data_IF_081423741591
#
_entry.id   IF_081423741591
#
_cell.length_a   1.000
_cell.length_b   1.000
_cell.length_c   1.000
_cell.angle_alpha   90.00
_cell.angle_beta   90.00
_cell.angle_gamma   90.00
#
_symmetry.space_group_name_H-M   'P 1'
#
loop_
_entity.id
_entity.type
_entity.pdbx_description
1 polymer ?
#
# COMPACT_ATOMS: atom_id res chain seq x y z
N UNK A 1 24.69 15.73 -31.17
CA UNK A 1 24.43 15.73 -29.72
C UNK A 1 24.46 14.46 -28.98
N UNK A 2 25.75 13.77 -29.20
CA UNK A 2 25.44 12.14 -28.26
C UNK A 2 24.89 12.51 -26.81
N UNK A 3 24.04 11.81 -26.93
CA UNK A 3 23.37 11.95 -25.45
C UNK A 3 24.46 10.65 -24.54
N UNK A 4 25.14 11.55 -23.87
CA UNK A 4 26.41 10.67 -22.90
C UNK A 4 25.27 9.93 -21.71
N UNK A 5 25.09 8.90 -21.97
CA UNK A 5 24.64 8.16 -20.47
C UNK A 5 25.90 7.98 -19.84
N UNK A 6 25.55 8.20 -18.56
CA UNK A 6 27.16 7.99 -17.42
C UNK A 6 26.25 6.84 -16.51
N UNK A 7 27.02 5.72 -16.01
CA UNK A 7 26.53 5.26 -15.66
C UNK A 7 26.79 5.39 -13.77
N UNK A 8 25.73 4.77 -12.99
CA UNK A 8 25.85 5.35 -11.78
C UNK A 8 25.73 3.97 -11.31
N UNK A 9 26.35 3.99 -10.16
CA UNK A 9 26.47 2.60 -8.90
C UNK A 9 26.04 2.88 -7.76
N UNK A 10 25.01 2.22 -7.34
CA UNK A 10 24.86 2.77 -5.36
C UNK A 10 24.94 1.50 -4.86
N UNK A 11 25.43 1.85 -3.00
CA UNK A 11 26.22 0.95 -2.47
C UNK A 11 25.49 1.30 -0.99
N UNK A 12 25.10 0.61 -0.71
CA UNK A 12 24.32 0.99 0.70
C UNK A 12 25.86 0.43 1.49
N UNK A 13 25.33 1.15 2.58
CA UNK A 13 26.00 1.28 3.97
C UNK A 13 27.61 0.96 3.74
N UNK A 14 28.75 -0.09 3.97
CA UNK A 14 29.55 -0.30 3.73
C UNK A 14 30.07 -1.51 2.68
N UNK A 15 28.49 -1.76 1.97
CA UNK A 15 29.12 -3.07 1.26
C UNK A 15 29.67 -2.71 0.20
N UNK A 16 30.53 -3.85 -0.06
CA UNK A 16 31.17 -4.15 -1.64
C UNK A 16 30.74 -4.07 -2.75
N UNK A 17 29.85 -4.92 -3.05
CA UNK A 17 28.93 -4.85 -4.07
C UNK A 17 27.94 -3.64 -4.13
N UNK A 18 27.31 -3.17 -5.46
CA UNK A 18 26.36 -1.99 -5.80
C UNK A 18 25.30 -2.97 -5.63
N UNK A 19 24.09 -2.69 -4.95
CA UNK A 19 22.91 -2.54 -5.15
C UNK A 19 22.41 -2.47 -6.08
N UNK A 20 22.56 -1.28 -7.10
CA UNK A 20 21.91 -1.53 -8.66
C UNK A 20 22.97 -0.70 -9.58
N UNK A 21 22.79 -1.10 -10.81
CA UNK A 21 23.80 -0.09 -11.67
C UNK A 21 22.51 0.34 -12.80
N UNK A 22 22.47 1.61 -12.82
CA UNK A 22 22.08 2.36 -13.33
C UNK A 22 22.15 3.47 -14.29
N UNK A 23 21.54 3.79 -15.38
CA UNK A 23 22.39 4.85 -16.57
C UNK A 23 21.78 6.19 -16.38
N UNK A 24 21.61 7.49 -16.44
CA UNK A 24 21.59 8.48 -16.25
C UNK A 24 20.74 9.06 -17.52
N UNK A 25 19.81 10.13 -17.31
CA UNK A 25 19.35 10.50 -16.36
C UNK A 25 17.81 9.53 -16.04
N UNK A 26 18.22 9.08 -14.69
CA UNK A 26 16.74 7.87 -14.14
C UNK A 26 15.87 8.17 -12.76
N UNK A 27 15.10 7.85 -12.98
CA UNK A 27 13.92 8.07 -11.49
C UNK A 27 14.20 6.30 -10.72
N UNK A 28 14.88 6.02 -9.73
CA UNK A 28 15.06 5.32 -8.97
C UNK A 28 13.66 4.93 -7.88
N UNK A 29 13.42 3.50 -8.03
CA UNK A 29 12.45 3.91 -6.12
C UNK A 29 12.94 2.92 -5.62
N UNK A 30 13.42 3.37 -4.15
CA UNK A 30 14.49 2.90 -3.35
C UNK A 30 13.44 2.65 -2.27
N UNK A 31 13.43 0.99 -2.10
CA UNK A 31 12.85 0.28 -1.27
C UNK A 31 13.23 0.37 -0.05
N UNK A 32 12.97 0.91 1.44
CA UNK A 32 13.50 0.49 2.19
C UNK A 32 13.28 -0.23 3.14
N UNK A 33 12.04 -0.93 2.91
CA UNK A 33 11.56 -2.07 3.66
C UNK A 33 11.77 -3.37 4.45
N UNK A 34 13.11 -3.22 3.50
CA UNK A 34 14.20 -4.67 3.39
C UNK A 34 15.66 -4.02 4.36
N UNK A 35 15.24 -3.23 4.90
CA UNK A 35 16.55 -2.10 5.63
C UNK A 35 16.56 -2.58 7.07
N UNK A 36 17.50 -2.93 8.13
CA UNK A 36 17.25 -2.92 9.41
C UNK A 36 16.35 -0.93 10.11
N UNK A 37 16.17 -1.01 10.92
CA UNK A 37 16.51 0.22 11.65
C UNK A 37 17.59 0.40 12.18
N UNK A 38 17.77 1.87 11.74
CA UNK A 38 18.96 2.77 12.22
C UNK A 38 19.49 4.06 10.92
N UNK A 39 20.70 4.22 11.36
CA UNK A 39 21.32 4.85 10.52
C UNK A 39 22.12 4.17 9.52
N UNK A 40 21.83 4.97 8.27
CA UNK A 40 22.25 4.15 6.58
C UNK A 40 23.33 5.01 5.93
N UNK A 41 24.00 4.78 4.89
CA UNK A 41 24.64 5.35 4.03
C UNK A 41 24.51 4.99 2.73
N UNK A 42 24.04 5.91 1.78
CA UNK A 42 23.71 5.73 0.46
C UNK A 42 25.32 6.38 0.21
N UNK A 43 25.69 5.39 -0.56
CA UNK A 43 26.87 6.25 -1.64
C UNK A 43 26.84 5.98 -3.33
N UNK A 44 26.35 6.84 -3.73
CA UNK A 44 26.12 7.20 -5.04
C UNK A 44 27.96 7.05 -5.76
N UNK A 45 28.14 6.36 -6.65
CA UNK A 45 29.19 6.75 -7.58
C UNK A 45 28.65 6.55 -8.86
N UNK A 46 29.11 7.77 -9.81
CA UNK A 46 28.65 8.25 -11.42
C UNK A 46 30.33 8.19 -11.94
N UNK A 47 30.20 7.55 -13.06
CA UNK A 47 30.93 7.06 -14.19
C UNK A 47 31.36 7.66 -15.44
N UNK A 48 31.32 8.88 -15.78
CA UNK A 48 31.20 9.50 -17.11
C UNK A 48 31.85 8.60 -17.96
N UNK A 49 31.44 8.87 -19.12
CA UNK A 49 31.91 8.35 -20.55
C UNK A 49 33.49 8.26 -20.67
N UNK A 50 34.24 9.63 -20.12
CA UNK A 50 35.67 10.03 -19.97
C UNK A 50 36.43 9.29 -19.06
N UNK A 51 35.88 8.51 -18.05
CA UNK A 51 36.53 7.54 -17.29
C UNK A 51 36.34 8.17 -15.74
N UNK A 52 35.99 9.49 -16.09
CA UNK A 52 35.75 10.46 -14.59
C UNK A 52 34.75 10.13 -13.75
N UNK A 53 35.04 9.68 -12.36
CA UNK A 53 33.95 9.70 -11.19
C UNK A 53 34.31 10.45 -10.08
N UNK A 54 32.54 10.12 -10.14
CA UNK A 54 32.06 11.26 -9.40
C UNK A 54 31.68 10.56 -7.96
N UNK A 55 31.50 10.72 -6.62
CA UNK A 55 31.28 9.95 -5.65
C UNK A 55 30.61 11.38 -4.34
N UNK A 56 29.20 10.59 -4.30
CA UNK A 56 28.21 11.28 -3.45
C UNK A 56 27.72 10.35 -2.31
N UNK A 57 27.64 11.17 -1.00
CA UNK A 57 27.30 9.82 0.33
C UNK A 57 25.99 10.59 0.76
N UNK A 58 24.58 10.11 1.13
CA UNK A 58 23.92 10.38 1.73
C UNK A 58 23.37 9.63 2.68
N UNK A 59 23.51 10.42 4.29
CA UNK A 59 23.12 9.97 5.44
C UNK A 59 21.48 9.58 5.47
N UNK A 60 21.26 8.72 6.02
CA UNK A 60 19.39 8.29 6.30
C UNK A 60 19.70 7.54 7.46
N UNK A 61 18.14 7.85 8.14
CA UNK A 61 18.04 6.66 9.24
C UNK A 61 16.38 6.24 8.59
N UNK A 62 16.66 4.63 8.83
CA UNK A 62 15.50 4.15 8.31
C UNK A 62 14.59 3.45 9.98
N UNK A 63 13.57 3.45 9.97
CA UNK A 63 12.39 3.60 11.07
C UNK A 63 11.49 2.75 10.56
N UNK A 64 11.18 1.34 10.33
CA UNK A 64 10.43 0.10 9.81
C UNK A 64 9.75 -0.17 10.73
N UNK A 65 10.50 -0.43 11.92
CA UNK A 65 10.20 -1.42 13.24
C UNK A 65 9.07 -0.22 13.96
N UNK A 66 8.40 -1.39 15.08
CA UNK A 66 7.47 -0.57 15.73
C UNK A 66 7.65 0.63 16.49
N UNK A 67 7.12 1.54 16.48
CA UNK A 67 7.07 2.88 17.04
C UNK A 67 6.64 3.17 18.31
N UNK A 68 6.97 3.50 19.44
CA UNK A 68 6.99 3.09 20.54
C UNK A 68 6.33 4.66 21.40
N UNK A 69 5.32 5.14 22.12
CA UNK A 69 5.13 5.84 22.90
C UNK A 69 4.97 5.72 23.93
N UNK A 70 5.52 6.76 24.78
CA UNK A 70 5.06 6.70 26.43
C UNK A 70 4.52 7.80 26.91
N UNK A 71 3.31 7.87 27.98
CA UNK A 71 2.80 9.00 28.09
C UNK A 71 2.88 8.60 29.82
N UNK A 72 2.95 9.48 30.54
CA UNK A 72 3.28 9.70 31.09
C UNK A 72 4.46 10.33 32.20
N UNK A 73 5.18 10.44 31.06
CA UNK A 73 6.82 10.78 31.71
C UNK A 73 7.69 11.58 30.57
N UNK A 74 8.01 12.80 30.56
CA UNK A 74 8.90 13.09 29.49
C UNK A 74 10.27 13.21 29.65
N UNK A 75 11.27 13.80 28.38
CA UNK A 75 12.28 14.04 28.18
C UNK A 75 12.89 14.93 29.14
N UNK A 76 13.73 14.64 30.44
CA UNK A 76 14.18 14.96 31.30
C UNK A 76 13.48 15.53 32.45
N UNK A 77 12.39 14.88 32.75
CA UNK A 77 11.67 15.11 33.71
C UNK A 77 12.63 14.29 35.11
N UNK A 78 12.23 15.48 36.17
CA UNK A 78 12.80 15.12 37.43
C UNK A 78 11.13 14.89 38.38
N UNK A 79 11.61 13.10 39.10
CA UNK A 79 10.57 12.22 39.28
C UNK A 79 10.59 11.94 40.97
N UNK A 80 9.60 11.84 41.61
CA UNK A 80 9.85 11.25 42.62
C UNK A 80 8.19 10.73 43.24
N UNK A 81 8.77 9.17 43.98
CA UNK A 81 7.90 8.58 44.25
C UNK A 81 7.21 7.36 43.04
N UNK A 82 5.52 7.16 42.90
CA UNK A 82 5.44 6.04 41.50
C UNK A 82 4.35 6.99 40.76
N UNK A 83 4.82 6.78 39.90
CA UNK A 83 4.06 7.63 38.59
C UNK A 83 3.19 6.72 37.72
N UNK A 84 2.04 7.24 36.88
CA UNK A 84 1.86 5.92 36.20
C UNK A 84 2.33 6.72 35.07
N UNK A 85 2.76 5.04 34.02
CA UNK A 85 2.98 5.40 33.16
C UNK A 85 2.16 4.20 31.84
N UNK A 86 2.20 5.23 30.66
CA UNK A 86 1.07 4.23 30.15
C UNK A 86 2.31 4.30 28.59
N UNK A 87 2.65 2.89 28.23
CA UNK A 87 3.41 2.63 26.91
C UNK A 87 2.18 1.80 25.72
N UNK A 88 2.24 2.52 24.62
CA UNK A 88 1.71 2.13 23.41
C UNK A 88 2.91 1.53 22.54
N UNK A 89 2.33 0.53 21.63
CA UNK A 89 3.67 0.44 20.71
C UNK A 89 2.76 0.18 19.63
N UNK A 90 3.32 0.41 17.97
CA UNK A 90 1.92 0.44 17.27
C UNK A 90 3.64 0.14 15.79
N UNK A 91 3.14 -1.02 15.50
CA UNK A 91 3.60 -1.86 14.20
C UNK A 91 2.81 -0.81 12.91
N UNK A 92 3.86 -0.35 12.25
CA UNK A 92 3.63 0.39 10.95
C UNK A 92 3.48 -1.06 10.13
N UNK A 93 3.53 -2.31 10.08
CA UNK A 93 3.70 -3.80 9.61
C UNK A 93 2.18 -3.52 9.22
N UNK A 94 2.06 -3.65 7.70
CA UNK A 94 0.70 -3.60 6.76
C UNK A 94 -0.19 -4.40 7.80
N UNK A 95 -0.92 -3.71 7.58
CA UNK A 95 -2.51 -4.86 8.16
C UNK A 95 -2.93 -5.29 7.15
N UNK A 96 -2.47 -6.93 7.83
CA UNK A 96 -2.61 -8.09 6.79
C UNK A 96 -4.12 -8.07 7.26
N UNK A 97 -4.92 -7.93 6.38
CA UNK A 97 -6.76 -8.09 6.17
C UNK A 97 -7.30 -7.45 7.67
N UNK A 98 -7.47 -6.01 7.13
CA UNK A 98 -8.85 -5.46 7.87
C UNK A 98 -10.37 -6.04 6.89
N UNK A 99 -9.99 -7.28 6.99
CA UNK A 99 -11.49 -7.67 6.23
C UNK A 99 -12.74 -7.56 7.07
N UNK A 100 -13.17 -6.12 6.54
CA UNK A 100 -14.61 -6.27 7.25
C UNK A 100 -15.67 -7.15 5.86
N UNK A 101 -15.58 -7.75 6.17
CA UNK A 101 -16.92 -9.19 6.05
C UNK A 101 -17.92 -8.02 6.40
N UNK A 102 -18.83 -7.83 4.57
CA UNK A 102 -19.23 -6.86 4.76
C UNK A 102 -20.28 -7.47 5.68
N UNK A 103 -20.96 -5.87 6.51
CA UNK A 103 -22.26 -6.02 7.21
C UNK A 103 -23.54 -6.17 6.42
N UNK A 104 -23.71 -7.13 5.72
CA UNK A 104 -24.51 -7.52 4.70
C UNK A 104 -25.01 -8.97 5.03
N UNK A 105 -25.92 -9.05 6.01
CA UNK A 105 -27.06 -10.33 6.20
C UNK A 105 -27.48 -10.82 4.83
N UNK A 106 -27.32 -12.04 4.29
CA UNK A 106 -27.81 -12.65 3.01
C UNK A 106 -28.96 -12.33 3.55
N UNK A 107 -29.81 -11.31 3.26
CA UNK A 107 -31.74 -11.60 2.86
C UNK A 107 -32.17 -12.35 1.62
N UNK A 108 -32.62 -13.11 1.75
CA UNK A 108 -33.80 -13.60 0.34
C UNK A 108 -34.01 -12.77 -0.19
N UNK A 109 -34.28 -12.40 -1.61
CA UNK A 109 -35.37 -12.20 -2.14
C UNK A 109 -36.70 -11.67 -1.54
N UNK A 110 -36.86 -10.80 -1.10
CA UNK A 110 -38.24 -10.38 -0.91
C UNK A 110 -39.50 -11.22 -1.69
N UNK A 111 -40.72 -11.56 -1.14
CA UNK A 111 -41.79 -12.36 -1.48
C UNK A 111 -42.73 -11.29 -2.35
N UNK A 112 -42.69 -10.37 -2.09
CA UNK A 112 -43.18 -9.44 -3.08
C UNK A 112 -42.78 -9.38 -4.69
N UNK A 113 -41.84 -9.79 -4.73
CA UNK A 113 -41.11 -9.92 -6.28
C UNK A 113 -41.52 -10.96 -7.11
N UNK A 114 -41.55 -12.49 -5.82
CA UNK A 114 -42.22 -13.36 -6.61
C UNK A 114 -43.67 -13.10 -6.95
N UNK A 115 -44.68 -12.45 -6.66
CA UNK A 115 -45.98 -12.11 -6.72
C UNK A 115 -45.90 -11.26 -7.68
N UNK A 116 -44.45 -10.46 -7.56
CA UNK A 116 -44.88 -9.51 -9.16
C UNK A 116 -44.71 -10.19 -10.65
N UNK A 117 -43.78 -11.22 -10.24
CA UNK A 117 -43.53 -12.38 -11.62
C UNK A 117 -44.76 -13.07 -11.80
N UNK A 118 -45.72 -13.57 -11.04
CA UNK A 118 -46.56 -14.30 -10.92
C UNK A 118 -47.75 -13.34 -11.63
N UNK A 119 -48.09 -12.03 -11.15
CA UNK A 119 -49.25 -11.35 -11.62
C UNK A 119 -48.51 -10.96 -13.37
N UNK A 120 -47.04 -10.76 -13.95
CA UNK A 120 -47.05 -10.68 -14.84
C UNK A 120 -47.08 -11.94 -15.77
N UNK A 121 -46.72 -13.06 -15.10
CA UNK A 121 -47.15 -13.81 -15.76
C UNK A 121 -48.57 -14.40 -16.38
N UNK A 122 -49.15 -14.14 -15.51
CA UNK A 122 -50.71 -14.22 -15.35
C UNK A 122 -51.40 -13.27 -16.59
N UNK A 123 -50.98 -12.16 -16.26
CA UNK A 123 -51.09 -11.03 -17.03
C UNK A 123 -50.30 -11.71 -19.00
N UNK A 124 -49.75 -12.13 -18.71
CA UNK A 124 -49.10 -12.12 -19.93
C UNK A 124 -49.84 -13.50 -20.84
N UNK A 125 -49.70 -14.51 -20.03
CA UNK A 125 -50.90 -15.63 -20.44
C UNK A 125 -52.35 -15.27 -20.97
N UNK A 126 -53.06 -14.29 -20.09
CA UNK A 126 -54.08 -13.68 -20.50
C UNK A 126 -54.45 -12.75 -21.82
N UNK A 127 -53.70 -12.04 -21.90
CA UNK A 127 -53.46 -11.68 -23.22
C UNK A 127 -53.00 -12.18 -24.21
N UNK A 128 -51.83 -13.14 -24.60
CA UNK A 128 -51.60 -14.34 -25.27
C UNK A 128 -52.88 -15.29 -25.37
N UNK A 129 -53.82 -15.78 -24.80
CA UNK A 129 -54.86 -16.65 -24.65
C UNK A 129 -56.06 -15.64 -25.55
N UNK A 130 -56.32 -14.36 -25.39
CA UNK A 130 -57.25 -13.61 -25.53
C UNK A 130 -57.28 -12.89 -27.28
N UNK A 131 -55.89 -12.38 -27.34
CA UNK A 131 -55.26 -12.34 -28.68
C UNK A 131 -55.14 -13.60 -29.73
N UNK A 132 -54.97 -14.75 -29.03
CA UNK A 132 -55.43 -15.97 -29.95
C UNK A 132 -56.73 -16.58 -29.95
N UNK A 133 -57.10 -16.29 -29.46
CA UNK A 133 -58.93 -16.45 -29.59
C UNK A 133 -59.64 -15.69 -30.21
N UNK A 134 -59.51 -14.30 -30.55
CA UNK A 134 -59.88 -13.01 -30.96
C UNK A 134 -59.70 -13.08 -32.41
N UNK A 135 -58.66 -13.69 -32.93
CA UNK A 135 -58.62 -13.83 -34.45
C UNK A 135 -57.64 -12.65 -35.22
N UNK A 136 -56.60 -12.19 -34.93
CA UNK A 136 -56.11 -11.22 -35.81
C UNK A 136 -54.65 -11.75 -35.63
N UNK A 137 -54.66 -13.27 -36.44
CA UNK A 137 -53.28 -13.76 -37.12
C UNK A 137 -53.22 -14.94 -37.21
#
# INVERSE_FOLDING_TARGET
>A
MTKDHSKVLLFLDDEKQPIVELETPIVFNFDTNKLSDGEHILKIVSKSVNGREGIRNINFTVRNGPTISVEGLAENDIVDGSLPLMINAYDKGMPKSFVIEGSETPQTVPVWVWILIMIIGAWSTYYMITNSSNGVF
#
